data_IF_413419950926
#
_entry.id   IF_413419950926
#
_cell.length_a   1.000
_cell.length_b   1.000
_cell.length_c   1.000
_cell.angle_alpha   90.00
_cell.angle_beta   90.00
_cell.angle_gamma   90.00
#
_symmetry.space_group_name_H-M   'P 1'
#
loop_
_entity.id
_entity.type
_entity.pdbx_description
1 polymer ?
#
# COMPACT_ATOMS: atom_id res chain seq x y z
N UNK A 1 -5.41 26.98 13.28
CA UNK A 1 -4.57 26.49 11.87
C UNK A 1 -4.19 25.24 12.56
N UNK A 2 -4.54 24.41 13.32
CA UNK A 2 -3.80 22.64 14.17
C UNK A 2 -4.64 21.58 13.86
N UNK A 3 -5.87 22.29 12.95
CA UNK A 3 -6.50 20.77 13.10
C UNK A 3 -6.59 19.88 11.66
N UNK A 4 -5.82 21.20 10.37
CA UNK A 4 -5.75 20.08 9.39
C UNK A 4 -4.23 19.26 9.28
N UNK A 5 -3.45 20.21 9.89
CA UNK A 5 -2.02 19.38 10.00
C UNK A 5 -1.42 18.11 11.05
N UNK A 6 -2.52 18.29 11.84
CA UNK A 6 -2.48 17.42 12.97
C UNK A 6 -2.90 15.84 12.86
N UNK A 7 -2.22 14.52 13.01
CA UNK A 7 -2.58 13.86 13.05
C UNK A 7 -4.15 13.16 13.00
N UNK A 8 -5.21 12.77 12.23
CA UNK A 8 -6.77 12.79 12.68
C UNK A 8 -7.09 11.66 13.42
N UNK A 9 -7.81 11.80 14.30
CA UNK A 9 -8.32 10.51 15.24
C UNK A 9 -8.67 9.17 14.13
N UNK A 10 -8.78 8.16 14.61
CA UNK A 10 -8.64 6.68 13.94
C UNK A 10 -10.37 6.87 12.86
N UNK A 11 -11.57 7.48 14.09
CA UNK A 11 -12.49 7.38 13.58
C UNK A 11 -13.51 8.68 12.86
N UNK A 12 -12.18 9.36 12.77
CA UNK A 12 -12.51 10.64 11.72
C UNK A 12 -12.27 10.31 10.25
N UNK A 13 -10.88 9.78 10.38
CA UNK A 13 -10.18 8.73 9.23
C UNK A 13 -11.06 7.39 8.64
N UNK A 14 -11.25 7.11 9.84
CA UNK A 14 -12.48 5.31 9.21
C UNK A 14 -13.59 5.95 8.67
N UNK A 15 -14.49 6.70 9.29
CA UNK A 15 -15.81 7.60 8.39
C UNK A 15 -15.89 7.84 7.29
N UNK A 16 -14.70 8.94 7.49
CA UNK A 16 -14.37 8.95 5.71
C UNK A 16 -13.95 8.66 5.00
N UNK A 17 -13.12 7.26 4.91
CA UNK A 17 -13.27 6.35 4.09
C UNK A 17 -14.13 5.15 3.75
N UNK A 18 -14.78 5.12 5.00
CA UNK A 18 -16.26 4.54 4.76
C UNK A 18 -17.23 5.28 3.95
N UNK A 19 -17.37 6.62 4.22
CA UNK A 19 -18.68 7.72 3.38
C UNK A 19 -17.97 7.33 1.98
N UNK A 20 -16.51 7.20 1.51
CA UNK A 20 -16.40 7.32 0.26
C UNK A 20 -16.28 5.60 -0.29
N UNK A 21 -16.04 4.58 0.20
CA UNK A 21 -16.73 3.42 0.26
C UNK A 21 -17.98 3.10 -0.52
N UNK A 22 -18.57 3.93 0.74
CA UNK A 22 -20.81 4.19 0.71
C UNK A 22 -21.15 4.20 -0.99
N UNK A 23 -20.00 5.60 -1.10
CA UNK A 23 -20.74 6.55 -2.41
C UNK A 23 -19.76 5.76 -3.67
N UNK A 24 -18.66 4.97 -3.50
CA UNK A 24 -18.34 4.51 -4.78
C UNK A 24 -19.26 2.96 -5.42
N UNK A 25 -19.65 2.37 -3.84
CA UNK A 25 -20.69 1.27 -3.86
C UNK A 25 -22.36 1.73 -4.71
N UNK A 26 -22.28 2.89 -3.95
CA UNK A 26 -23.52 3.41 -4.75
C UNK A 26 -24.00 3.51 -6.62
N UNK A 27 -22.41 4.37 -6.47
CA UNK A 27 -22.23 4.64 -7.75
C UNK A 27 -21.85 3.34 -8.93
N UNK A 28 -22.16 2.50 -8.31
CA UNK A 28 -21.92 0.78 -8.98
C UNK A 28 -19.96 0.95 -9.26
N UNK A 29 -19.55 1.67 -8.61
CA UNK A 29 -17.36 1.86 -8.54
C UNK A 29 -17.03 0.91 -7.68
N UNK A 30 -15.44 0.04 -8.34
CA UNK A 30 -14.99 -0.29 -7.38
C UNK A 30 -13.87 0.20 -6.82
N UNK A 31 -13.20 -0.02 -5.76
CA UNK A 31 -12.24 0.55 -4.72
C UNK A 31 -11.28 -0.64 -4.92
N UNK A 32 -9.98 -0.36 -6.21
CA UNK A 32 -9.27 -1.48 -6.14
C UNK A 32 -7.91 -0.93 -6.94
N UNK A 33 -6.98 -0.99 -6.50
CA UNK A 33 -5.50 -0.64 -6.95
C UNK A 33 -4.34 -1.56 -7.10
N UNK A 34 -4.53 -3.38 -7.26
CA UNK A 34 -3.93 -4.31 -8.00
C UNK A 34 -4.45 -4.20 -9.16
N UNK A 35 -5.87 -3.73 -9.61
CA UNK A 35 -6.28 -3.88 -11.03
C UNK A 35 -5.74 -2.74 -12.25
N UNK A 36 -5.30 -2.00 -11.16
CA UNK A 36 -4.40 -0.71 -12.38
C UNK A 36 -3.15 -1.28 -12.33
N UNK A 37 -2.41 -1.29 -12.24
CA UNK A 37 -1.03 -2.36 -12.54
C UNK A 37 -0.99 -3.58 -13.56
N UNK A 38 -2.23 -4.00 -13.45
CA UNK A 38 -2.94 -4.98 -14.69
C UNK A 38 -3.23 -4.25 -15.55
N UNK A 39 -4.00 -2.89 -15.48
CA UNK A 39 -4.32 -2.16 -16.64
C UNK A 39 -2.87 -1.38 -17.21
N UNK A 40 -1.91 -1.05 -16.47
CA UNK A 40 -1.06 -0.38 -17.20
C UNK A 40 -0.04 -1.50 -18.21
N UNK A 41 -0.13 -2.80 -17.47
CA UNK A 41 0.71 -3.64 -18.47
C UNK A 41 0.11 -4.34 -19.64
N UNK A 42 -1.81 -3.99 -19.40
CA UNK A 42 -2.19 -4.24 -21.02
C UNK A 42 -2.67 -2.91 -21.82
N UNK A 43 -2.04 -1.46 -21.25
CA UNK A 43 -1.69 -0.56 -22.15
C UNK A 43 -0.84 -0.37 -22.83
N UNK A 44 0.64 -0.93 -22.40
CA UNK A 44 2.11 -1.09 -22.43
C UNK A 44 2.16 -2.19 -23.73
N UNK A 45 1.27 -2.69 -23.97
CA UNK A 45 0.91 -4.08 -24.99
C UNK A 45 1.11 -5.06 -25.05
N UNK A 46 1.61 -5.64 -23.52
CA UNK A 46 1.39 -6.93 -23.04
C UNK A 46 0.02 -7.86 -23.31
N UNK A 47 -0.76 -7.27 -23.69
CA UNK A 47 -2.10 -7.89 -23.69
C UNK A 47 -1.58 -8.72 -25.23
N UNK A 48 -0.97 -8.08 -26.08
CA UNK A 48 -0.57 -9.07 -27.47
C UNK A 48 0.30 -10.08 -27.43
N UNK A 49 0.96 -10.16 -26.07
CA UNK A 49 2.05 -11.27 -26.23
C UNK A 49 1.26 -12.44 -25.13
N UNK A 50 0.51 -11.94 -24.35
CA UNK A 50 -0.22 -12.83 -23.18
C UNK A 50 -1.34 -12.53 -22.92
N UNK A 51 -2.14 -13.80 -22.61
CA UNK A 51 -3.44 -13.57 -23.03
C UNK A 51 -3.97 -13.10 -21.83
N UNK A 52 -3.44 -13.27 -20.38
CA UNK A 52 -3.62 -12.84 -19.36
C UNK A 52 -3.98 -10.89 -19.24
N UNK A 53 -3.13 -10.58 -20.28
CA UNK A 53 -3.40 -9.28 -19.95
C UNK A 53 -4.36 -8.08 -21.48
N UNK A 54 -4.64 -9.44 -22.31
CA UNK A 54 -5.47 -9.24 -23.05
C UNK A 54 -7.24 -9.22 -22.48
N UNK A 55 -7.46 -8.02 -22.00
CA UNK A 55 -9.11 -7.39 -21.98
C UNK A 55 -8.66 -6.07 -22.11
N UNK A 56 -10.00 -5.62 -21.94
CA UNK A 56 -10.64 -3.94 -22.27
C UNK A 56 -10.58 -3.92 -21.02
N UNK A 57 -9.02 -2.66 -21.10
CA UNK A 57 -8.69 -1.56 -19.98
C UNK A 57 -9.22 -0.16 -19.67
N UNK A 58 -10.42 -0.20 -21.05
CA UNK A 58 -11.09 0.78 -20.90
C UNK A 58 -12.11 0.87 -19.71
N UNK A 59 -12.44 -0.65 -19.72
CA UNK A 59 -13.90 -0.48 -18.68
C UNK A 59 -12.93 -0.87 -17.30
N UNK A 60 -11.69 -0.04 -17.08
CA UNK A 60 -11.80 -0.16 -15.73
C UNK A 60 -11.07 1.49 -15.62
N UNK A 61 -11.07 2.44 -16.51
CA UNK A 61 -10.63 4.19 -16.84
C UNK A 61 -10.56 4.28 -15.20
N UNK A 62 -11.87 3.66 -14.39
CA UNK A 62 -12.51 4.51 -13.42
C UNK A 62 -11.10 4.16 -12.36
N UNK A 63 -10.18 3.35 -12.07
CA UNK A 63 -9.61 2.38 -11.29
C UNK A 63 -8.39 3.67 -11.55
N UNK A 64 -7.95 4.28 -12.65
CA UNK A 64 -7.17 4.84 -13.05
C UNK A 64 -7.16 6.08 -12.02
N UNK A 65 -8.70 6.83 -12.45
CA UNK A 65 -9.05 8.25 -12.04
C UNK A 65 -8.37 8.21 -10.39
N UNK A 66 -9.11 6.64 -9.67
CA UNK A 66 -8.86 6.22 -8.42
C UNK A 66 -7.40 6.18 -8.13
N UNK A 67 -6.32 5.40 -8.79
CA UNK A 67 -5.01 6.07 -8.52
C UNK A 67 -4.20 7.35 -8.73
N UNK A 68 -4.59 8.07 -9.57
CA UNK A 68 -3.60 9.35 -9.85
C UNK A 68 -4.26 10.08 -8.84
N UNK A 69 -5.81 10.49 -8.21
CA UNK A 69 -6.38 10.79 -7.22
C UNK A 69 -5.61 10.93 -5.66
N UNK A 70 -5.03 9.41 -5.79
CA UNK A 70 -4.55 9.08 -4.46
C UNK A 70 -3.20 9.39 -4.58
N UNK A 71 -2.54 10.03 -5.80
CA UNK A 71 -0.65 9.70 -5.55
C UNK A 71 -1.23 11.65 -5.60
N UNK A 72 -2.51 12.71 -6.22
CA UNK A 72 -2.66 14.03 -6.04
C UNK A 72 -2.77 13.80 -4.73
N UNK A 73 -3.74 13.13 -3.66
CA UNK A 73 -3.82 13.49 -2.37
C UNK A 73 -2.49 12.96 -1.29
N UNK A 74 -1.77 12.26 -2.04
CA UNK A 74 -0.89 12.04 -0.74
C UNK A 74 0.24 13.26 -1.28
N UNK A 75 0.57 13.59 -2.45
CA UNK A 75 1.35 14.47 -2.29
C UNK A 75 0.62 16.07 -1.75
N UNK A 76 -0.46 16.46 -1.81
CA UNK A 76 -1.07 16.99 -1.17
C UNK A 76 -0.58 17.06 0.26
N UNK A 77 -1.37 15.97 0.94
CA UNK A 77 -0.93 15.46 2.01
C UNK A 77 0.66 15.49 3.02
N UNK A 78 1.20 15.07 2.12
CA UNK A 78 2.65 15.50 2.23
C UNK A 78 3.20 16.89 2.43
N UNK A 79 3.53 17.49 1.21
CA UNK A 79 3.59 18.77 1.50
C UNK A 79 2.43 20.16 1.91
N UNK A 80 0.99 20.11 2.00
CA UNK A 80 0.46 20.81 2.75
C UNK A 80 -0.49 20.46 4.12
N UNK A 81 -0.10 19.24 4.54
CA UNK A 81 -0.92 18.34 5.38
C UNK A 81 0.00 18.13 6.84
N UNK A 82 1.36 17.91 6.38
CA UNK A 82 2.46 16.68 7.56
C UNK A 82 2.35 18.26 8.35
N UNK A 83 3.06 17.28 9.82
CA UNK A 83 3.51 17.99 11.17
C UNK A 83 4.67 17.51 11.33
N UNK A 84 5.83 18.11 11.63
CA UNK A 84 7.20 17.28 11.22
C UNK A 84 7.17 16.22 12.93
N UNK A 85 6.00 16.26 13.63
CA UNK A 85 5.61 15.34 14.69
C UNK A 85 4.92 13.54 14.25
N UNK A 86 5.45 13.51 12.83
CA UNK A 86 4.25 12.51 11.97
C UNK A 86 4.30 11.16 12.69
N UNK A 87 5.79 10.72 13.01
CA UNK A 87 5.81 9.69 13.64
C UNK A 87 6.11 9.44 14.88
N UNK A 88 5.23 9.25 16.06
CA UNK A 88 5.77 8.63 16.97
C UNK A 88 5.06 7.11 17.24
N UNK A 89 6.69 6.65 17.21
CA UNK A 89 6.85 5.19 16.98
C UNK A 89 7.30 4.61 18.94
N UNK A 90 6.98 4.38 19.11
CA UNK A 90 7.14 3.12 20.72
C UNK A 90 8.58 3.18 20.90
N UNK A 91 9.40 4.02 21.73
CA UNK A 91 10.91 3.60 22.44
C UNK A 91 11.34 2.58 22.18
N UNK A 92 10.64 1.74 22.44
CA UNK A 92 11.35 0.14 22.07
C UNK A 92 11.59 -0.37 20.78
N UNK A 93 10.82 -0.30 19.67
CA UNK A 93 10.87 -0.21 18.57
C UNK A 93 11.52 0.67 17.87
N UNK A 94 12.41 2.40 18.50
CA UNK A 94 13.31 3.11 18.08
C UNK A 94 14.91 2.10 18.35
N UNK A 95 14.69 1.38 19.17
CA UNK A 95 16.28 0.52 20.23
C UNK A 95 16.46 -0.58 19.26
N UNK A 96 14.92 -1.45 18.76
CA UNK A 96 15.29 -2.72 17.95
C UNK A 96 15.71 -2.31 16.28
N UNK A 97 14.97 -1.36 15.94
CA UNK A 97 15.22 -0.49 14.48
C UNK A 97 16.89 0.38 14.89
N UNK A 98 16.79 0.55 15.21
CA UNK A 98 18.71 1.37 15.48
C UNK A 98 19.60 -0.21 15.40
N UNK A 99 19.36 -1.26 16.53
CA UNK A 99 20.31 -2.73 15.99
C UNK A 99 20.05 -2.93 14.58
N UNK A 100 19.31 -2.74 13.46
CA UNK A 100 19.03 -3.31 12.72
C UNK A 100 19.41 -2.38 11.37
N UNK A 101 20.27 -1.08 12.06
CA UNK A 101 20.81 0.12 11.17
C UNK A 101 19.51 1.01 10.39
N UNK A 102 18.36 0.48 11.21
CA UNK A 102 17.58 1.76 10.34
C UNK A 102 17.47 2.83 11.34
N UNK A 103 17.23 4.27 10.67
CA UNK A 103 17.56 5.43 11.43
C UNK A 103 15.58 5.76 12.00
N UNK A 104 16.09 6.49 13.20
CA UNK A 104 14.62 7.04 13.81
C UNK A 104 13.98 7.67 13.10
N UNK A 105 12.22 7.78 13.15
CA UNK A 105 11.59 8.16 12.18
C UNK A 105 12.07 10.34 12.89
N UNK A 106 12.73 10.64 11.49
CA UNK A 106 13.11 12.33 12.44
C UNK A 106 12.25 13.02 11.54
N UNK A 107 10.95 13.03 11.68
CA UNK A 107 9.88 13.62 10.95
C UNK A 107 9.63 12.96 9.74
N UNK A 108 10.49 11.88 9.30
CA UNK A 108 10.23 11.34 8.12
C UNK A 108 8.99 10.25 7.78
N UNK A 109 8.33 9.96 6.90
CA UNK A 109 7.13 8.80 7.34
C UNK A 109 7.97 7.45 6.69
N UNK A 110 8.95 7.21 6.12
CA UNK A 110 9.83 6.27 5.62
C UNK A 110 11.27 6.16 5.74
N UNK A 111 11.43 5.28 6.23
CA UNK A 111 12.87 4.89 6.19
C UNK A 111 14.01 5.33 5.30
N UNK A 112 14.83 5.58 5.40
CA UNK A 112 15.99 6.41 4.36
C UNK A 112 16.91 4.99 3.92
N UNK A 113 16.48 3.96 4.48
CA UNK A 113 17.55 2.65 4.81
C UNK A 113 16.58 2.29 3.38
N UNK A 114 15.20 2.45 3.14
CA UNK A 114 14.72 1.56 2.22
C UNK A 114 13.88 2.90 1.08
N UNK A 115 13.92 3.78 1.41
CA UNK A 115 13.49 4.47 0.21
C UNK A 115 14.25 5.67 0.23
N UNK A 116 15.62 5.87 0.17
CA UNK A 116 16.28 6.90 0.23
C UNK A 116 16.96 6.73 -1.01
N UNK A 117 17.85 7.73 -1.95
CA UNK A 117 18.76 7.72 -2.75
C UNK A 117 19.50 6.52 -2.87
N UNK A 118 20.09 6.65 -1.81
CA UNK A 118 21.29 5.05 -1.23
C UNK A 118 21.14 3.85 -1.27
N UNK A 119 19.83 3.78 -1.89
CA UNK A 119 19.18 2.69 -2.42
C UNK A 119 19.55 1.94 -3.59
N UNK A 120 20.24 2.85 -4.68
CA UNK A 120 20.47 2.41 -5.72
C UNK A 120 21.83 2.08 -5.89
N UNK A 121 22.80 2.96 -4.70
CA UNK A 121 23.99 2.10 -4.92
C UNK A 121 24.15 0.55 -4.10
N UNK A 122 23.03 0.55 -3.41
CA UNK A 122 23.16 -0.99 -2.48
C UNK A 122 22.91 -2.16 -3.50
N UNK A 123 23.78 -3.45 -3.40
CA UNK A 123 22.66 -4.39 -4.62
C UNK A 123 22.14 -5.28 -3.47
N UNK A 124 21.91 -5.30 -2.14
CA UNK A 124 21.47 -5.72 -1.34
C UNK A 124 20.01 -4.88 -1.06
N UNK A 125 20.33 -3.98 -1.43
CA UNK A 125 18.38 -3.29 -1.02
C UNK A 125 17.73 -3.35 -2.03
N UNK A 126 17.85 -3.20 -3.48
CA UNK A 126 17.83 -3.25 -4.46
C UNK A 126 17.06 -4.77 -4.53
N UNK A 127 17.73 -5.72 -4.24
CA UNK A 127 17.54 -7.29 -4.60
C UNK A 127 16.04 -7.54 -3.55
N UNK A 128 16.19 -6.74 -2.32
CA UNK A 128 15.19 -7.16 -1.31
C UNK A 128 14.24 -6.17 -2.08
N UNK A 129 14.09 -5.16 -2.35
CA UNK A 129 12.75 -4.41 -3.12
C UNK A 129 12.45 -5.47 -4.42
N UNK A 130 13.18 -5.75 -5.39
CA UNK A 130 12.91 -6.59 -6.60
C UNK A 130 12.12 -7.62 -5.86
N UNK A 131 12.35 -8.71 -5.21
CA UNK A 131 12.10 -9.89 -4.25
C UNK A 131 10.86 -9.59 -3.78
N UNK A 132 10.38 -8.54 -2.90
CA UNK A 132 9.54 -8.07 -2.46
C UNK A 132 8.33 -7.43 -2.92
N UNK A 133 8.68 -7.01 -4.49
CA UNK A 133 8.07 -6.38 -5.10
C UNK A 133 6.74 -7.09 -6.01
N UNK A 134 8.12 -8.36 -6.52
CA UNK A 134 7.76 -9.83 -7.45
C UNK A 134 6.56 -11.00 -6.40
N UNK A 135 7.44 -10.52 -4.80
CA UNK A 135 6.46 -11.78 -4.06
C UNK A 135 4.95 -10.67 -3.91
N UNK A 136 4.82 -9.65 -3.53
CA UNK A 136 4.07 -8.49 -3.31
C UNK A 136 2.71 -8.77 -4.66
N UNK A 137 3.53 -8.72 -5.97
CA UNK A 137 2.64 -9.33 -6.92
C UNK A 137 2.18 -10.60 -7.08
N UNK A 138 2.78 -11.57 -7.31
CA UNK A 138 2.26 -12.62 -6.89
C UNK A 138 1.23 -13.11 -6.20
N UNK A 139 1.81 -12.73 -5.34
CA UNK A 139 0.34 -13.11 -3.65
C UNK A 139 -0.51 -12.39 -3.94
N UNK A 140 -0.86 -10.84 -4.47
CA UNK A 140 -1.95 -9.89 -4.67
C UNK A 140 -3.05 -11.11 -5.98
N UNK A 141 -1.80 -11.60 -7.26
CA UNK A 141 -2.57 -12.53 -8.21
C UNK A 141 -3.18 -13.26 -7.47
N UNK A 142 -2.31 -14.14 -7.03
CA UNK A 142 -2.71 -15.72 -6.18
C UNK A 142 -4.03 -15.30 -5.29
N UNK A 143 -3.97 -14.60 -4.21
CA UNK A 143 -5.35 -14.37 -3.27
C UNK A 143 -6.13 -13.58 -4.29
N UNK A 144 -6.63 -13.26 -5.60
CA UNK A 144 -7.37 -12.36 -6.27
C UNK A 144 -7.73 -10.92 -5.94
N UNK A 145 -6.62 -9.90 -5.17
CA UNK A 145 -6.90 -8.79 -5.14
C UNK A 145 -5.81 -8.74 -3.71
N UNK A 146 -5.83 -7.01 -3.63
CA UNK A 146 -4.29 -6.30 -2.94
C UNK A 146 -5.52 -5.79 -1.54
N UNK A 147 -5.34 -5.57 -0.58
CA UNK A 147 -5.40 -5.53 0.86
C UNK A 147 -6.84 -4.36 0.46
N UNK A 148 -6.69 -3.69 -0.23
CA UNK A 148 -7.44 -2.71 -0.13
C UNK A 148 -9.47 -3.09 -1.00
N UNK A 149 -8.57 -4.35 -1.93
CA UNK A 149 -9.69 -4.72 -2.24
C UNK A 149 -10.60 -5.99 -1.32
N UNK A 150 -9.62 -6.76 -0.71
CA UNK A 150 -9.88 -7.76 0.15
C UNK A 150 -10.43 -7.19 1.68
N UNK A 151 -9.40 -5.80 2.08
CA UNK A 151 -9.67 -5.72 3.62
C UNK A 151 -10.91 -4.52 3.37
N UNK A 152 -10.62 -3.71 2.62
CA UNK A 152 -11.80 -2.90 2.27
C UNK A 152 -12.57 -2.91 2.07
N UNK A 153 -12.92 -3.19 0.44
CA UNK A 153 -14.20 -3.63 -0.22
C UNK A 153 -14.35 -5.23 0.10
N UNK A 154 -13.97 -6.17 0.20
CA UNK A 154 -14.46 -7.39 0.42
C UNK A 154 -14.98 -7.66 2.00
N UNK A 155 -14.19 -7.36 3.19
CA UNK A 155 -14.70 -7.78 4.55
C UNK A 155 -16.01 -6.59 4.53
N UNK A 156 -15.94 -5.57 4.06
CA UNK A 156 -17.24 -4.43 4.13
C UNK A 156 -18.36 -4.97 3.87
N UNK A 157 -18.46 -5.89 2.27
CA UNK A 157 -19.30 -6.88 1.52
C UNK A 157 -19.33 -8.57 2.55
N UNK A 158 -18.51 -8.54 3.76
CA UNK A 158 -18.52 -9.72 4.33
C UNK A 158 -18.25 -10.63 3.19
N UNK A 159 -17.49 -11.12 2.57
CA UNK A 159 -16.85 -11.99 1.70
C UNK A 159 -16.00 -12.44 2.84
N UNK A 160 -16.78 -14.48 2.78
CA UNK A 160 -15.73 -15.30 3.45
C UNK A 160 -14.42 -15.89 3.03
N UNK A 161 -14.15 -15.38 1.03
CA UNK A 161 -13.05 -15.24 0.79
C UNK A 161 -11.85 -14.32 1.01
N UNK A 162 -12.62 -13.31 1.16
CA UNK A 162 -11.37 -11.51 1.89
C UNK A 162 -11.34 -11.77 2.96
N UNK A 163 -12.11 -12.29 3.78
CA UNK A 163 -11.71 -13.03 5.22
C UNK A 163 -10.09 -13.39 5.82
N UNK A 164 -10.58 -14.81 4.61
CA UNK A 164 -9.33 -16.05 4.66
C UNK A 164 -8.30 -14.89 4.48
N UNK A 165 -7.99 -14.45 3.22
CA UNK A 165 -6.46 -13.68 2.47
C UNK A 165 -6.46 -12.55 3.74
N UNK A 166 -7.42 -11.98 3.85
CA UNK A 166 -6.63 -11.14 5.36
C UNK A 166 -5.78 -11.97 6.09
N UNK A 167 -6.51 -12.47 7.03
CA UNK A 167 -5.19 -13.36 8.00
C UNK A 167 -4.91 -13.90 7.64
N UNK A 168 -4.09 -14.33 6.00
CA UNK A 168 -3.13 -14.91 5.30
C UNK A 168 -2.79 -13.78 5.16
N UNK A 169 -2.33 -12.44 5.30
CA UNK A 169 -1.71 -10.89 4.75
C UNK A 169 -1.42 -10.90 6.20
N UNK A 170 -1.98 -11.07 7.14
CA UNK A 170 -1.54 -10.51 8.62
C UNK A 170 -0.48 -11.37 9.24
N UNK A 171 -0.33 -12.73 8.63
CA UNK A 171 0.29 -14.21 9.38
C UNK A 171 1.30 -13.71 8.37
N UNK A 172 1.31 -13.38 6.89
CA UNK A 172 2.92 -13.45 6.05
C UNK A 172 3.20 -11.99 6.66
N UNK A 173 2.72 -10.85 7.08
CA UNK A 173 3.71 -9.63 7.53
C UNK A 173 3.94 -9.83 8.88
N UNK A 174 3.51 -11.13 9.68
CA UNK A 174 4.13 -11.11 11.43
C UNK A 174 5.26 -12.00 11.00
N UNK A 175 5.01 -13.31 10.03
CA UNK A 175 6.34 -13.86 9.61
C UNK A 175 7.59 -12.46 9.35
N UNK A 176 7.03 -11.65 7.82
CA UNK A 176 8.31 -11.05 7.63
C UNK A 176 8.44 -10.19 8.41
N UNK A 177 7.59 -9.46 9.39
CA UNK A 177 8.70 -8.40 10.75
C UNK A 177 9.04 -9.52 11.74
N UNK A 178 8.84 -10.27 12.12
CA UNK A 178 9.35 -10.86 13.47
C UNK A 178 10.57 -11.68 13.26
N UNK A 179 10.72 -12.82 11.80
CA UNK A 179 11.56 -13.63 10.93
C UNK A 179 12.61 -13.47 10.04
N UNK A 180 11.80 -12.51 8.78
CA UNK A 180 12.45 -11.95 8.03
C UNK A 180 13.39 -10.74 8.08
N UNK A 181 12.67 -9.90 8.33
CA UNK A 181 13.01 -8.60 8.79
C UNK A 181 14.68 -8.82 9.54
N UNK A 182 14.70 -9.25 10.68
CA UNK A 182 15.87 -9.18 11.47
C UNK A 182 16.72 -9.67 11.27
N UNK A 183 16.73 -11.50 9.67
CA UNK A 183 17.52 -11.54 9.29
C UNK A 183 18.33 -11.22 7.91
N UNK A 184 17.13 -10.31 7.69
CA UNK A 184 17.70 -9.55 5.94
C UNK A 184 18.60 -8.30 6.33
N UNK A 185 17.86 -7.60 7.08
CA UNK A 185 18.66 -6.27 7.91
C UNK A 185 19.59 -6.61 9.20
#
# INVERSE_FOLDING_TARGET
MNFITQTWPWYLSGFLIGSIMLILIYFGKSFGMSSNLRSLCSMSGLGKRVGFFNFDWKAQRWNLVVVVGAMIGGFVAVNYMSDPSNVSINPATIEQLAKLGIDAPDGKLLPNALFGPDVFSSPKSILILLIGGVLVGFGARYAGGCTSGHAISGLSNLQIPSLKAVVGFFVGGLIMAYLLFPLIF
#
